data_IF_903464563862
#
_entry.id   IF_903464563862
#
_cell.length_a   1.000
_cell.length_b   1.000
_cell.length_c   1.000
_cell.angle_alpha   90.00
_cell.angle_beta   90.00
_cell.angle_gamma   90.00
#
_symmetry.space_group_name_H-M   'P 1'
#
loop_
_entity.id
_entity.type
_entity.pdbx_description
1 polymer ?
#
# COMPACT_ATOMS: atom_id res chain seq x y z
N UNK A 1 10.90 76.32 48.03
CA UNK A 1 10.30 76.99 49.72
C UNK A 1 9.80 75.44 50.30
N UNK A 2 10.80 75.03 51.10
CA UNK A 2 10.66 75.21 52.31
C UNK A 2 9.29 73.86 52.87
N UNK A 3 9.51 72.89 53.55
CA UNK A 3 10.48 72.68 54.67
C UNK A 3 10.13 71.21 55.07
N UNK A 4 10.53 70.28 55.97
CA UNK A 4 11.02 69.51 57.15
C UNK A 4 9.22 69.35 57.44
N UNK A 5 9.36 67.94 57.88
CA UNK A 5 10.13 66.99 59.23
C UNK A 5 9.86 66.24 59.72
N UNK A 6 9.97 65.04 59.90
CA UNK A 6 10.21 64.83 61.23
C UNK A 6 8.79 64.17 62.08
N UNK A 7 8.97 62.95 62.27
CA UNK A 7 10.06 62.10 63.50
C UNK A 7 8.99 61.07 64.25
N UNK A 8 9.66 60.60 64.19
CA UNK A 8 9.59 59.42 65.95
C UNK A 8 8.22 58.50 66.62
N UNK A 9 8.57 57.35 66.24
CA UNK A 9 8.64 56.57 67.69
C UNK A 9 7.16 56.56 68.61
N UNK A 10 6.94 54.92 69.25
CA UNK A 10 6.89 54.59 69.57
C UNK A 10 6.13 53.11 69.98
N UNK A 11 6.42 51.78 70.02
CA UNK A 11 5.58 50.65 70.81
C UNK A 11 4.30 50.86 71.36
N UNK A 12 3.61 49.72 71.11
CA UNK A 12 2.77 49.48 72.48
C UNK A 12 2.45 47.75 71.70
N UNK A 13 2.65 46.49 72.37
CA UNK A 13 2.29 45.67 72.59
C UNK A 13 1.14 45.36 73.15
N UNK A 14 0.09 44.97 72.23
CA UNK A 14 -0.84 43.75 73.33
C UNK A 14 -1.48 42.39 72.69
N UNK A 15 -1.23 41.49 72.87
CA UNK A 15 -1.71 40.27 72.67
C UNK A 15 -3.32 40.23 72.81
N UNK A 16 -3.65 39.93 71.52
CA UNK A 16 -5.23 39.02 72.05
C UNK A 16 -5.18 37.57 70.95
N UNK A 17 -5.49 36.66 71.45
CA UNK A 17 -5.46 35.45 70.91
C UNK A 17 -6.99 35.28 70.35
N UNK A 18 -7.34 35.09 69.25
CA UNK A 18 -8.42 34.52 68.84
C UNK A 18 -8.44 33.80 67.53
N UNK A 19 -8.74 32.57 67.52
CA UNK A 19 -9.38 31.85 66.79
C UNK A 19 -9.03 31.71 65.03
N UNK A 20 -8.37 30.51 65.01
CA UNK A 20 -8.06 30.49 63.51
C UNK A 20 -9.57 29.63 63.38
N UNK A 21 -10.23 29.72 62.67
CA UNK A 21 -10.90 29.08 61.49
C UNK A 21 -10.43 28.63 60.55
N UNK A 22 -10.50 26.88 60.40
CA UNK A 22 -9.80 26.50 59.53
C UNK A 22 -10.56 26.55 58.73
N UNK A 23 -10.70 27.29 57.62
CA UNK A 23 -11.06 26.80 56.34
C UNK A 23 -10.53 25.85 55.68
N UNK A 24 -10.31 24.83 55.35
CA UNK A 24 -10.27 24.00 54.65
C UNK A 24 -10.83 24.47 53.35
N UNK A 25 -10.11 25.57 52.51
CA UNK A 25 -10.88 25.23 51.01
C UNK A 25 -9.95 24.18 50.78
N UNK A 26 -10.59 22.95 50.51
CA UNK A 26 -10.08 22.10 49.48
C UNK A 26 -10.27 23.07 48.12
N UNK A 27 -8.85 22.75 47.72
CA UNK A 27 -8.76 23.39 46.16
C UNK A 27 -9.08 22.21 44.99
N UNK A 28 -10.54 21.87 45.01
CA UNK A 28 -10.46 21.11 43.89
C UNK A 28 -9.61 21.32 42.61
N UNK A 29 -8.75 21.40 42.20
CA UNK A 29 -7.64 21.17 41.39
C UNK A 29 -8.10 19.95 40.50
N UNK A 30 -9.22 20.47 39.99
CA UNK A 30 -9.67 19.90 38.76
C UNK A 30 -8.46 19.73 37.85
N UNK A 31 -7.81 18.86 37.34
CA UNK A 31 -6.90 18.27 36.81
C UNK A 31 -7.35 18.49 35.40
N UNK A 32 -6.26 19.16 35.11
CA UNK A 32 -6.72 19.74 33.08
C UNK A 32 -6.53 18.43 32.68
N UNK A 33 -7.32 18.11 32.02
CA UNK A 33 -6.73 16.35 31.28
C UNK A 33 -5.50 16.97 30.23
N UNK A 34 -5.14 15.98 30.55
CA UNK A 34 -3.41 16.17 29.57
C UNK A 34 -3.77 15.99 28.07
N UNK A 35 -3.41 16.74 27.62
CA UNK A 35 -2.94 16.08 26.09
C UNK A 35 -2.49 15.12 25.62
N UNK A 36 -2.47 14.13 24.94
CA UNK A 36 -1.42 12.99 24.75
C UNK A 36 -1.55 13.20 22.92
N UNK A 37 -0.46 12.31 22.62
CA UNK A 37 -0.45 12.33 21.30
C UNK A 37 -0.60 11.21 20.59
N UNK A 38 -1.69 11.75 19.12
CA UNK A 38 -2.03 10.11 18.64
C UNK A 38 -0.86 9.98 17.20
N UNK A 39 -0.43 8.70 16.82
CA UNK A 39 0.22 8.79 15.73
C UNK A 39 -0.53 7.40 14.92
N UNK A 40 -1.03 7.58 14.18
CA UNK A 40 -1.67 7.03 12.75
C UNK A 40 -0.67 6.37 11.94
N UNK A 41 -0.45 5.22 11.39
CA UNK A 41 0.00 4.57 10.44
C UNK A 41 -0.47 4.01 9.35
N UNK A 42 -0.66 4.42 8.48
CA UNK A 42 -1.52 4.02 7.49
C UNK A 42 -0.72 3.29 6.34
N UNK A 43 -0.92 2.31 6.43
CA UNK A 43 -0.38 0.96 5.46
C UNK A 43 -1.32 0.14 4.63
N UNK A 44 -0.82 -0.80 3.29
CA UNK A 44 -1.59 -1.50 3.12
C UNK A 44 -0.81 -2.88 3.90
N UNK A 45 -2.40 -3.88 3.21
CA UNK A 45 -1.99 -5.39 3.85
C UNK A 45 -0.61 -5.92 3.54
N UNK A 46 -0.17 -5.46 2.51
CA UNK A 46 1.19 -5.78 1.68
C UNK A 46 2.15 -4.90 2.93
N UNK A 47 2.20 -4.15 3.86
CA UNK A 47 3.20 -3.47 4.24
C UNK A 47 3.36 -1.98 3.44
N UNK A 48 3.08 -1.70 2.34
CA UNK A 48 3.47 -0.12 1.83
C UNK A 48 2.71 1.12 2.26
N UNK A 49 3.61 1.89 3.12
CA UNK A 49 3.06 2.86 3.13
C UNK A 49 1.66 4.03 2.48
N UNK A 50 0.78 4.72 2.69
CA UNK A 50 -0.05 5.18 2.15
C UNK A 50 0.24 6.58 2.51
N UNK A 51 1.61 7.33 1.59
CA UNK A 51 1.54 8.42 1.97
C UNK A 51 0.83 9.52 0.94
N UNK A 52 1.07 10.78 1.35
CA UNK A 52 0.55 11.93 1.05
C UNK A 52 -1.09 12.30 0.99
N UNK A 53 -1.74 10.91 1.88
CA UNK A 53 -3.08 10.66 1.78
C UNK A 53 -3.80 11.47 2.91
N UNK A 54 -4.71 12.46 2.86
CA UNK A 54 -5.57 12.65 3.18
C UNK A 54 -6.55 12.42 4.30
N UNK A 55 -6.32 12.55 5.58
CA UNK A 55 -7.34 12.05 6.49
C UNK A 55 -8.31 12.86 7.54
N UNK A 56 -9.06 12.52 7.85
CA UNK A 56 -9.71 13.62 9.48
C UNK A 56 -10.09 12.96 10.46
N UNK A 57 -9.75 13.05 11.59
CA UNK A 57 -9.89 12.51 12.91
C UNK A 57 -10.96 13.55 13.85
N UNK A 58 -12.10 12.72 13.61
CA UNK A 58 -13.51 13.11 14.71
C UNK A 58 -13.69 12.82 15.86
N UNK A 59 -13.72 13.95 17.37
CA UNK A 59 -13.96 13.21 18.48
C UNK A 59 -15.02 12.37 18.65
N UNK A 60 -16.07 12.24 18.27
CA UNK A 60 -17.03 10.96 18.19
C UNK A 60 -17.09 10.36 17.17
N UNK A 61 -18.04 8.91 16.93
CA UNK A 61 -18.18 8.04 16.06
C UNK A 61 -19.09 8.39 15.09
N UNK A 62 -20.16 9.29 15.15
CA UNK A 62 -20.46 9.95 14.28
C UNK A 62 -20.44 11.08 13.20
N UNK A 63 -18.76 11.23 13.81
CA UNK A 63 -17.59 11.66 12.12
C UNK A 63 -18.23 13.19 12.31
N UNK A 64 -18.80 13.85 13.36
CA UNK A 64 -19.57 15.36 12.79
C UNK A 64 -18.73 16.19 14.11
N UNK A 65 -17.82 16.28 14.97
CA UNK A 65 -16.92 17.09 15.49
C UNK A 65 -15.37 16.88 15.48
N UNK A 66 -15.17 17.74 14.41
CA UNK A 66 -13.73 17.68 13.63
C UNK A 66 -12.86 17.70 14.93
N UNK A 67 -11.73 17.23 15.36
CA UNK A 67 -10.48 17.33 16.02
C UNK A 67 -9.61 17.93 15.26
N UNK A 68 -9.07 17.38 14.43
CA UNK A 68 -7.54 17.25 13.88
C UNK A 68 -8.14 16.71 12.10
N UNK A 69 -6.97 17.24 11.23
CA UNK A 69 -7.25 16.92 10.01
C UNK A 69 -5.87 17.34 9.00
N UNK A 70 -5.26 16.45 8.25
CA UNK A 70 -4.27 16.60 7.88
C UNK A 70 -3.67 15.64 7.04
N UNK A 71 -2.15 15.19 6.24
CA UNK A 71 -1.97 14.25 5.83
C UNK A 71 -0.99 12.99 6.35
N UNK A 72 -1.28 12.34 5.19
CA UNK A 72 0.44 11.08 5.93
C UNK A 72 1.55 11.78 5.55
N UNK A 73 2.23 11.58 5.95
CA UNK A 73 3.96 11.43 5.55
C UNK A 73 4.17 10.41 4.48
N UNK A 74 5.62 10.36 4.20
CA UNK A 74 6.21 9.78 2.86
C UNK A 74 6.54 8.34 3.79
N UNK A 75 6.37 8.01 5.07
CA UNK A 75 5.91 7.22 5.77
C UNK A 75 4.96 6.41 6.11
N UNK A 76 3.40 6.78 5.72
CA UNK A 76 2.31 6.58 5.98
C UNK A 76 1.66 7.29 7.22
N UNK A 77 2.34 8.10 7.84
CA UNK A 77 2.62 8.31 9.50
C UNK A 77 1.93 9.78 9.20
N UNK A 78 0.41 10.30 10.37
CA UNK A 78 0.19 11.12 10.23
C UNK A 78 0.00 11.27 12.10
N UNK A 79 -0.01 12.27 12.85
CA UNK A 79 0.62 12.58 14.06
C UNK A 79 -0.39 13.89 14.63
N UNK A 80 -1.21 13.77 15.61
CA UNK A 80 -1.41 15.18 16.60
C UNK A 80 -1.87 15.07 17.53
N UNK A 81 -2.32 16.47 18.48
CA UNK A 81 -2.40 16.38 19.85
C UNK A 81 -3.51 16.61 20.12
N UNK A 82 -4.02 16.11 21.28
CA UNK A 82 -5.77 16.18 22.08
C UNK A 82 -5.31 15.31 22.92
N UNK A 83 -6.67 16.05 23.47
CA UNK A 83 -7.09 15.34 25.10
C UNK A 83 -7.35 13.57 25.20
N UNK A 84 -6.72 13.07 26.23
CA UNK A 84 -7.23 11.72 26.19
C UNK A 84 -8.81 11.06 26.20
N UNK A 85 -8.67 10.27 25.24
CA UNK A 85 -9.86 9.90 24.33
C UNK A 85 -9.63 8.48 23.97
N UNK A 86 -11.05 7.54 24.03
CA UNK A 86 -11.29 6.44 23.28
C UNK A 86 -12.33 6.67 22.46
N UNK A 87 -12.69 8.02 22.08
CA UNK A 87 -14.12 7.99 21.23
C UNK A 87 -13.49 8.57 19.69
N UNK A 88 -12.19 9.23 19.95
CA UNK A 88 -11.58 9.38 18.77
C UNK A 88 -11.96 8.21 17.51
N UNK A 89 -12.48 8.72 16.43
CA UNK A 89 -12.02 8.21 14.60
C UNK A 89 -11.22 8.64 14.09
N UNK A 90 -10.68 7.95 13.58
CA UNK A 90 -10.43 8.63 11.76
C UNK A 90 -10.94 8.36 10.43
N UNK A 91 -11.10 8.76 9.62
CA UNK A 91 -11.59 9.00 8.30
C UNK A 91 -11.44 9.01 6.90
N UNK A 92 -10.26 7.99 6.31
CA UNK A 92 -9.95 8.22 5.52
C UNK A 92 -10.51 8.83 4.32
N UNK A 93 -9.99 9.75 3.65
CA UNK A 93 -10.81 10.83 2.15
C UNK A 93 -10.51 9.22 1.22
N UNK A 94 -11.11 9.32 0.30
CA UNK A 94 -11.06 8.73 -0.63
C UNK A 94 -10.20 8.13 -1.46
N UNK A 95 -9.67 7.00 -1.52
CA UNK A 95 -8.33 6.55 -1.30
C UNK A 95 -8.91 5.84 -3.46
N UNK A 96 -7.47 5.76 -4.03
CA UNK A 96 -7.72 5.13 -5.13
C UNK A 96 -8.47 3.91 -5.76
N UNK A 97 -9.02 3.74 -6.68
CA UNK A 97 -9.32 2.60 -7.00
C UNK A 97 -8.51 1.13 -6.98
N UNK A 98 -9.27 0.16 -6.35
CA UNK A 98 -8.80 -1.23 -5.68
C UNK A 98 -8.32 -1.16 -4.41
N UNK A 99 -8.17 0.12 -3.94
CA UNK A 99 -7.75 0.70 -2.55
C UNK A 99 -9.02 0.29 -1.66
N UNK A 100 -9.32 -0.43 -0.19
CA UNK A 100 -10.16 -0.66 0.31
C UNK A 100 -10.04 -0.25 1.87
N UNK A 101 -10.52 1.18 2.33
CA UNK A 101 -10.26 1.34 3.78
C UNK A 101 -12.28 1.03 4.27
N UNK A 102 -11.97 0.90 5.90
CA UNK A 102 -13.18 0.77 7.18
C UNK A 102 -13.65 2.48 6.67
N UNK A 103 -14.91 2.49 6.91
CA UNK A 103 -15.86 3.50 6.96
C UNK A 103 -15.31 4.56 7.81
N UNK A 104 -14.89 4.04 9.26
CA UNK A 104 -13.90 4.81 10.46
C UNK A 104 -13.10 3.67 10.87
N UNK A 105 -11.63 4.27 11.36
CA UNK A 105 -11.13 3.54 12.86
C UNK A 105 -11.06 4.13 13.97
N UNK A 106 -11.59 3.41 15.04
CA UNK A 106 -11.03 3.98 16.32
C UNK A 106 -9.93 3.97 16.84
N UNK A 107 -9.76 5.34 17.57
CA UNK A 107 -8.12 5.51 17.74
C UNK A 107 -7.94 5.10 19.13
N UNK A 108 -6.85 4.77 19.40
CA UNK A 108 -6.18 4.52 21.32
C UNK A 108 -5.25 5.69 21.49
N UNK A 109 -5.32 6.29 22.57
CA UNK A 109 -3.91 7.49 22.79
C UNK A 109 -2.55 6.05 22.45
N UNK A 110 -1.92 7.25 21.71
CA UNK A 110 -0.25 6.81 21.25
C UNK A 110 -0.38 6.22 19.60
N UNK A 111 0.30 4.78 19.74
CA UNK A 111 0.66 4.32 18.50
C UNK A 111 -0.66 3.73 17.85
N UNK A 112 -1.18 4.05 16.81
CA UNK A 112 -2.21 2.71 15.42
C UNK A 112 -1.62 2.88 14.35
N UNK A 113 -2.16 1.85 14.30
CA UNK A 113 -2.03 0.98 12.79
C UNK A 113 -3.48 0.85 12.46
N UNK A 114 -3.67 1.70 10.94
CA UNK A 114 -4.73 1.48 10.04
C UNK A 114 -4.11 0.65 8.74
N UNK A 115 -4.46 -0.47 8.73
CA UNK A 115 -4.82 -1.45 7.41
C UNK A 115 -5.31 -1.16 6.28
N UNK A 116 -4.94 -0.72 5.04
CA UNK A 116 -6.20 -0.87 3.82
C UNK A 116 -5.80 -2.38 3.28
N UNK A 117 -7.16 -2.82 2.71
CA UNK A 117 -7.25 -3.36 1.96
C UNK A 117 -6.97 -3.39 0.24
N UNK A 118 -6.51 -4.38 -0.07
CA UNK A 118 -6.56 -4.04 -1.41
C UNK A 118 -7.60 -5.24 -2.07
N UNK A 119 -8.07 -5.24 -3.25
CA UNK A 119 -9.04 -5.61 -4.21
C UNK A 119 -8.94 -5.45 -5.57
N UNK A 120 -8.60 -6.46 -6.48
CA UNK A 120 -8.73 -6.32 -8.44
C UNK A 120 -9.90 -5.76 -8.55
N UNK A 121 -9.66 -4.69 -9.23
CA UNK A 121 -11.15 -3.78 -10.15
C UNK A 121 -11.49 -4.53 -11.02
N UNK A 122 -13.12 -4.37 -10.78
CA UNK A 122 -13.40 -4.50 -12.22
C UNK A 122 -13.38 -4.43 -13.45
N UNK A 123 -13.41 -5.31 -14.61
CA UNK A 123 -12.80 -5.13 -15.54
C UNK A 123 -14.45 -3.80 -16.47
N UNK A 124 -14.10 -2.52 -15.88
CA UNK A 124 -15.27 -1.87 -16.58
C UNK A 124 -14.93 -0.82 -18.10
N UNK A 125 -13.66 -1.23 -17.84
CA UNK A 125 -12.88 -0.68 -19.49
C UNK A 125 -11.79 -1.11 -20.01
N UNK A 126 -12.06 -1.18 -21.45
CA UNK A 126 -11.36 -2.39 -22.59
C UNK A 126 -10.41 -1.92 -22.76
N UNK A 127 -9.91 -0.65 -22.15
CA UNK A 127 -8.41 0.01 -22.48
C UNK A 127 -7.96 -0.49 -21.19
N UNK A 128 -7.99 -0.86 -20.33
CA UNK A 128 -7.68 -0.91 -18.58
C UNK A 128 -5.73 -1.53 -19.38
N UNK A 129 -5.07 -0.70 -18.80
CA UNK A 129 -3.86 -0.99 -18.84
C UNK A 129 -3.21 -1.13 -17.67
N UNK A 130 -2.19 -2.28 -17.37
CA UNK A 130 -1.45 -3.23 -16.11
C UNK A 130 -0.41 -1.71 -15.87
N UNK A 131 -0.68 -0.62 -14.92
CA UNK A 131 0.28 0.20 -14.62
C UNK A 131 1.08 0.33 -13.72
N UNK A 132 2.32 0.27 -13.24
CA UNK A 132 3.02 0.41 -12.16
C UNK A 132 2.86 0.88 -11.13
N UNK A 133 2.55 0.09 -9.78
CA UNK A 133 1.96 1.09 -8.88
C UNK A 133 0.01 1.12 -8.92
N UNK A 134 -0.66 0.85 -9.48
CA UNK A 134 -1.94 0.57 -9.45
C UNK A 134 -2.89 -1.00 -9.25
N UNK A 135 -3.67 -1.12 -8.33
CA UNK A 135 -4.06 -2.28 -8.52
C UNK A 135 -4.18 -2.99 -9.83
N UNK A 136 -4.31 -4.16 -10.07
CA UNK A 136 -4.71 -4.80 -11.15
C UNK A 136 -6.32 -5.12 -11.59
N UNK A 137 -6.75 -5.09 -12.52
CA UNK A 137 -8.09 -5.61 -12.55
C UNK A 137 -8.46 -7.14 -12.41
N UNK A 138 -9.17 -7.62 -12.50
CA UNK A 138 -9.76 -8.80 -12.40
C UNK A 138 -9.82 -9.21 -13.78
N UNK A 139 -9.21 -10.66 -14.25
CA UNK A 139 -8.90 -10.67 -15.98
C UNK A 139 -9.15 -12.05 -16.10
N UNK A 140 -9.65 -12.46 -17.22
CA UNK A 140 -9.92 -14.00 -17.11
C UNK A 140 -8.60 -14.15 -18.85
N UNK A 141 -8.59 -15.34 -19.14
CA UNK A 141 -7.71 -15.45 -19.83
C UNK A 141 -7.83 -17.12 -20.38
N UNK A 142 -7.91 -17.53 -21.57
CA UNK A 142 -7.84 -18.77 -21.95
C UNK A 142 -6.75 -19.08 -22.90
N UNK A 143 -5.90 -20.14 -22.60
CA UNK A 143 -4.48 -20.37 -23.07
C UNK A 143 -4.73 -21.46 -24.23
N UNK A 144 -3.41 -21.48 -25.38
CA UNK A 144 -3.63 -22.42 -26.14
C UNK A 144 -4.17 -23.87 -25.86
N UNK A 145 -3.96 -24.34 -24.80
CA UNK A 145 -4.22 -25.62 -24.84
C UNK A 145 -5.63 -25.55 -24.53
N UNK A 146 -6.87 -24.34 -23.99
CA UNK A 146 -8.30 -24.31 -23.49
C UNK A 146 -8.05 -24.22 -22.29
N UNK A 147 -7.28 -24.10 -21.69
CA UNK A 147 -6.98 -23.98 -19.79
C UNK A 147 -7.42 -22.32 -19.67
N UNK A 148 -8.60 -22.35 -18.69
CA UNK A 148 -8.79 -20.94 -18.07
C UNK A 148 -7.93 -20.49 -16.95
N UNK A 149 -7.65 -19.29 -16.48
CA UNK A 149 -7.14 -19.08 -16.07
C UNK A 149 -7.72 -17.49 -15.35
N UNK A 150 -8.07 -17.08 -14.26
CA UNK A 150 -8.45 -15.98 -13.60
C UNK A 150 -7.55 -15.35 -13.04
N UNK A 151 -7.13 -14.22 -12.85
CA UNK A 151 -6.49 -12.97 -11.97
C UNK A 151 -6.52 -13.55 -10.21
N UNK A 152 -7.83 -13.04 -10.03
CA UNK A 152 -8.84 -13.79 -8.56
C UNK A 152 -8.23 -14.86 -8.07
N UNK A 153 -8.61 -16.10 -8.75
CA UNK A 153 -8.24 -17.50 -8.36
C UNK A 153 -6.77 -17.92 -8.42
N UNK A 154 -6.01 -17.49 -9.33
CA UNK A 154 -5.01 -17.65 -9.26
C UNK A 154 -4.11 -16.82 -7.81
N UNK A 155 -4.51 -16.09 -7.84
CA UNK A 155 -4.01 -14.92 -6.51
C UNK A 155 -4.37 -15.52 -5.38
N UNK A 156 -5.26 -16.36 -5.39
CA UNK A 156 -5.47 -17.41 -4.02
C UNK A 156 -4.62 -18.23 -3.25
N UNK A 157 -3.46 -18.87 -4.27
CA UNK A 157 -2.76 -19.64 -4.38
C UNK A 157 -1.07 -19.08 -4.57
N UNK A 158 -1.22 -18.51 -5.57
CA UNK A 158 -0.25 -17.82 -5.76
C UNK A 158 0.14 -16.39 -5.48
N UNK A 159 1.78 -16.78 -4.82
CA UNK A 159 2.07 -14.79 -4.27
C UNK A 159 2.41 -14.46 -5.37
N UNK A 160 2.40 -14.55 -6.67
CA UNK A 160 2.99 -13.48 -7.88
C UNK A 160 2.24 -14.17 -9.16
N UNK A 161 2.04 -13.05 -9.98
CA UNK A 161 1.41 -13.36 -11.59
C UNK A 161 2.01 -12.49 -12.24
N UNK A 162 2.65 -13.41 -13.00
CA UNK A 162 3.99 -12.90 -14.13
C UNK A 162 3.13 -12.91 -15.21
N UNK A 163 2.74 -11.58 -16.02
CA UNK A 163 2.60 -11.17 -17.52
C UNK A 163 3.72 -10.87 -18.29
N UNK A 164 4.22 -11.75 -19.45
CA UNK A 164 4.62 -11.27 -20.53
C UNK A 164 4.43 -11.66 -21.59
N UNK A 165 4.72 -10.13 -22.23
CA UNK A 165 3.93 -9.72 -23.07
C UNK A 165 5.19 -9.92 -24.30
N UNK A 166 4.53 -10.91 -25.48
CA UNK A 166 5.21 -11.27 -26.14
C UNK A 166 4.56 -11.18 -27.88
N UNK A 167 4.92 -11.68 -29.01
CA UNK A 167 4.94 -11.61 -30.11
C UNK A 167 5.45 -13.05 -31.12
N UNK A 168 4.99 -13.10 -31.95
CA UNK A 168 5.59 -14.66 -32.66
C UNK A 168 7.21 -14.32 -33.50
N UNK A 169 7.27 -13.39 -34.03
CA UNK A 169 8.23 -12.79 -35.28
C UNK A 169 9.15 -11.67 -34.10
N UNK A 170 8.96 -11.61 -32.88
CA UNK A 170 9.82 -10.91 -31.74
C UNK A 170 11.20 -12.11 -31.05
N UNK A 171 12.19 -11.33 -32.08
CA UNK A 171 13.69 -11.68 -32.36
C UNK A 171 14.42 -11.96 -30.49
N UNK A 172 14.32 -10.95 -29.64
CA UNK A 172 14.46 -11.10 -27.99
C UNK A 172 13.49 -11.46 -27.46
N UNK A 173 12.22 -11.64 -27.68
CA UNK A 173 11.03 -13.09 -27.03
C UNK A 173 11.67 -14.31 -26.80
N UNK A 174 12.31 -14.56 -28.07
CA UNK A 174 12.63 -16.09 -28.42
C UNK A 174 13.92 -16.39 -27.50
N UNK A 175 14.77 -15.15 -27.31
CA UNK A 175 15.84 -15.31 -26.23
C UNK A 175 15.35 -15.67 -24.95
N UNK A 176 14.61 -14.54 -24.13
CA UNK A 176 14.05 -14.52 -22.76
C UNK A 176 13.46 -16.20 -22.61
N UNK A 177 12.74 -16.73 -23.50
CA UNK A 177 11.90 -17.83 -22.82
C UNK A 177 12.86 -19.07 -22.41
N UNK A 178 13.80 -19.19 -22.69
CA UNK A 178 14.28 -20.43 -22.00
C UNK A 178 14.99 -19.97 -20.81
N UNK A 179 15.04 -18.68 -20.33
CA UNK A 179 15.83 -18.54 -18.91
C UNK A 179 14.33 -18.25 -17.75
N UNK A 180 13.69 -17.40 -18.94
CA UNK A 180 11.64 -17.77 -18.04
C UNK A 180 11.46 -19.21 -17.54
N UNK A 181 11.54 -19.80 -18.45
CA UNK A 181 11.60 -21.40 -18.28
C UNK A 181 11.90 -22.36 -17.56
N UNK A 182 13.31 -21.88 -17.27
CA UNK A 182 14.17 -22.60 -16.19
C UNK A 182 13.94 -22.04 -14.91
N UNK A 183 13.83 -21.04 -14.64
CA UNK A 183 13.78 -20.27 -13.68
C UNK A 183 11.64 -20.39 -13.27
N UNK A 184 11.05 -20.43 -14.18
CA UNK A 184 9.57 -20.80 -13.54
C UNK A 184 9.96 -22.55 -13.12
N UNK A 185 10.43 -23.32 -13.33
CA UNK A 185 10.10 -24.66 -13.40
C UNK A 185 10.76 -24.84 -11.89
N UNK A 186 11.32 -23.90 -11.32
CA UNK A 186 11.47 -23.54 -10.09
C UNK A 186 10.68 -23.15 -8.96
N UNK A 187 10.06 -22.27 -9.35
CA UNK A 187 8.85 -21.01 -9.25
C UNK A 187 7.45 -21.47 -8.89
N UNK A 188 7.22 -22.46 -10.00
CA UNK A 188 5.31 -22.82 -10.13
C UNK A 188 4.56 -22.96 -9.15
N UNK A 189 5.23 -23.64 -8.68
CA UNK A 189 4.47 -23.67 -7.15
C UNK A 189 4.12 -22.16 -6.42
N UNK A 190 5.09 -21.27 -6.80
CA UNK A 190 4.66 -20.28 -6.01
C UNK A 190 3.88 -18.85 -7.01
N UNK A 191 4.39 -18.67 -8.07
CA UNK A 191 3.93 -18.00 -8.99
C UNK A 191 3.01 -18.54 -10.33
N UNK A 192 2.54 -18.04 -11.08
CA UNK A 192 2.03 -18.40 -12.14
C UNK A 192 2.71 -17.21 -13.57
N UNK A 193 3.08 -17.73 -14.73
CA UNK A 193 3.45 -17.64 -16.02
C UNK A 193 2.66 -17.11 -17.09
N UNK A 194 2.20 -16.06 -17.03
CA UNK A 194 0.99 -15.87 -18.58
C UNK A 194 1.43 -15.33 -19.25
N UNK A 195 2.24 -16.17 -20.15
CA UNK A 195 2.48 -15.16 -21.83
C UNK A 195 1.66 -14.95 -22.63
N UNK A 196 1.40 -13.91 -22.68
CA UNK A 196 0.10 -13.01 -23.63
C UNK A 196 0.87 -12.22 -25.24
N UNK A 197 0.11 -13.09 -25.97
CA UNK A 197 0.55 -12.36 -27.44
C UNK A 197 -0.85 -11.34 -27.86
N UNK A 198 -1.11 -10.77 -27.79
CA UNK A 198 -1.86 -9.90 -28.17
C UNK A 198 -1.76 -9.09 -29.99
N UNK A 199 -0.90 -9.22 -30.48
CA UNK A 199 -0.08 -9.33 -32.07
C UNK A 199 -0.82 -10.11 -33.07
N UNK A 200 -0.70 -11.48 -32.85
CA UNK A 200 -0.88 -12.45 -33.94
C UNK A 200 -2.24 -13.31 -33.77
N UNK A 201 -3.23 -13.06 -32.78
CA UNK A 201 -4.36 -13.61 -32.78
C UNK A 201 -4.52 -14.64 -33.35
N UNK A 202 -3.96 -15.63 -32.88
CA UNK A 202 -4.13 -17.44 -33.53
C UNK A 202 -3.74 -17.79 -32.50
N UNK A 203 -4.46 -18.81 -31.61
CA UNK A 203 -4.05 -19.17 -30.64
C UNK A 203 -3.06 -20.82 -30.63
N UNK A 204 -4.22 -21.99 -32.30
CA UNK A 204 -2.66 -22.73 -32.54
C UNK A 204 -1.39 -22.68 -33.12
N UNK A 205 -1.37 -21.14 -33.70
CA UNK A 205 0.38 -20.44 -33.80
C UNK A 205 0.90 -20.75 -32.81
N UNK A 206 0.48 -19.84 -31.97
CA UNK A 206 1.08 -19.74 -30.45
C UNK A 206 1.29 -20.73 -29.69
N UNK A 207 0.19 -21.98 -29.91
CA UNK A 207 0.38 -23.13 -29.20
C UNK A 207 1.69 -24.16 -29.93
N UNK A 208 1.51 -24.00 -30.80
CA UNK A 208 3.14 -24.66 -31.77
C UNK A 208 4.10 -24.01 -31.05
N UNK A 209 4.17 -22.57 -31.08
CA UNK A 209 5.69 -21.52 -30.92
C UNK A 209 5.92 -22.52 -29.71
N UNK A 210 4.68 -22.45 -28.55
CA UNK A 210 5.03 -22.37 -26.96
C UNK A 210 5.63 -24.14 -27.01
N UNK A 211 4.98 -25.14 -27.81
CA UNK A 211 5.59 -27.01 -27.88
C UNK A 211 7.06 -26.59 -28.56
N UNK A 212 7.14 -25.76 -29.44
CA UNK A 212 8.73 -25.73 -29.75
C UNK A 212 9.86 -25.41 -28.94
N UNK A 213 9.32 -24.66 -27.76
CA UNK A 213 10.67 -23.71 -26.85
C UNK A 213 10.14 -25.01 -25.58
N UNK A 214 9.15 -25.81 -25.70
CA UNK A 214 8.99 -26.67 -24.60
C UNK A 214 8.93 -25.97 -23.23
N UNK A 215 8.17 -24.77 -23.31
CA UNK A 215 7.05 -23.96 -22.51
C UNK A 215 6.10 -24.49 -21.90
N UNK A 216 6.71 -24.87 -20.49
CA UNK A 216 5.12 -25.40 -19.56
C UNK A 216 4.54 -24.26 -18.92
N UNK A 217 4.68 -22.81 -18.61
CA UNK A 217 3.74 -21.92 -18.26
C UNK A 217 2.82 -21.92 -19.83
N UNK A 218 1.58 -21.21 -19.29
CA UNK A 218 0.50 -20.61 -20.10
C UNK A 218 0.84 -19.98 -20.65
N UNK A 219 0.29 -19.79 -22.53
CA UNK A 219 0.88 -19.04 -23.40
C UNK A 219 -0.48 -19.03 -24.21
N UNK A 220 -1.06 -17.93 -24.35
CA UNK A 220 -2.13 -17.41 -25.26
C UNK A 220 -2.36 -16.11 -25.74
N UNK A 221 -2.68 -16.52 -27.23
CA UNK A 221 -2.99 -15.43 -27.93
C UNK A 221 -4.63 -15.08 -27.51
N UNK A 222 -4.52 -13.63 -27.06
CA UNK A 222 -5.10 -12.41 -26.55
C UNK A 222 -5.53 -11.53 -27.50
N UNK A 223 -6.42 -10.65 -27.30
CA UNK A 223 -7.11 -9.52 -27.86
C UNK A 223 -5.93 -8.39 -28.14
N UNK A 224 -6.07 -7.28 -28.99
CA UNK A 224 -5.30 -6.44 -29.25
C UNK A 224 -5.14 -5.13 -28.18
N UNK A 225 -6.27 -5.42 -27.58
CA UNK A 225 -6.47 -4.35 -25.79
C UNK A 225 -5.76 -5.24 -24.76
N UNK A 226 -5.06 -5.94 -25.03
CA UNK A 226 -4.02 -6.55 -24.00
C UNK A 226 -2.53 -6.12 -24.24
N UNK A 227 -2.44 -5.28 -25.84
CA UNK A 227 -1.21 -4.80 -25.82
C UNK A 227 -1.51 -3.54 -25.55
N UNK A 228 -2.01 -2.54 -25.24
CA UNK A 228 -2.64 -1.30 -24.71
C UNK A 228 -1.70 -0.85 -23.68
N UNK A 229 -0.93 0.34 -23.91
CA UNK A 229 0.32 0.55 -23.31
C UNK A 229 1.69 -0.31 -23.29
N UNK A 230 1.55 -1.10 -23.72
CA UNK A 230 2.98 -2.04 -24.12
C UNK A 230 3.37 -1.56 -25.35
N UNK A 231 4.64 -0.55 -24.78
CA UNK A 231 5.43 0.36 -25.92
C UNK A 231 6.83 -0.69 -26.54
N UNK A 232 7.05 -1.43 -26.16
CA UNK A 232 7.98 -3.05 -26.82
C UNK A 232 7.93 -4.08 -26.56
N UNK A 233 8.17 -4.92 -27.46
CA UNK A 233 8.69 -6.41 -26.79
C UNK A 233 9.63 -6.96 -26.71
N UNK A 234 10.04 -8.06 -25.25
CA UNK A 234 9.01 -8.56 -24.63
C UNK A 234 8.86 -7.57 -23.70
N UNK A 235 7.59 -7.07 -22.59
CA UNK A 235 7.21 -6.76 -21.56
C UNK A 235 6.94 -7.74 -20.30
N UNK A 236 7.94 -7.31 -19.29
CA UNK A 236 7.17 -8.62 -18.28
C UNK A 236 6.74 -7.28 -17.03
N UNK A 237 5.80 -8.30 -16.82
CA UNK A 237 4.81 -7.19 -16.10
C UNK A 237 4.52 -7.90 -14.44
N UNK A 238 5.17 -8.09 -13.44
CA UNK A 238 4.19 -8.09 -12.33
C UNK A 238 3.53 -7.97 -11.14
N UNK A 239 2.67 -8.78 -11.05
CA UNK A 239 1.16 -8.38 -10.13
C UNK A 239 1.41 -9.22 -8.92
N UNK A 240 1.62 -9.00 -7.66
CA UNK A 240 2.11 -9.21 -6.45
C UNK A 240 0.63 -9.79 -5.89
N UNK A 241 0.96 -10.51 -4.82
CA UNK A 241 -0.13 -10.93 -3.59
C UNK A 241 -1.61 -10.59 -3.12
N UNK A 242 -1.42 -9.30 -3.50
CA UNK A 242 -2.69 -8.06 -3.02
C UNK A 242 -2.99 -7.24 -4.03
N UNK A 243 -2.54 -8.04 -5.52
CA UNK A 243 -3.37 -7.41 -6.71
C UNK A 243 -2.39 -6.16 -7.15
N UNK A 244 -1.28 -5.78 -6.69
CA UNK A 244 -0.98 -4.48 -7.40
C UNK A 244 0.39 -4.71 -8.43
N UNK A 245 0.45 -4.31 -9.42
CA UNK A 245 1.08 -4.53 -10.19
C UNK A 245 2.59 -3.50 -9.88
N UNK A 246 3.63 -4.20 -9.44
CA UNK A 246 4.60 -4.21 -8.56
C UNK A 246 5.63 -4.02 -9.38
N UNK A 247 6.25 -4.46 -10.78
CA UNK A 247 7.48 -4.34 -11.62
C UNK A 247 6.62 -3.93 -12.77
N UNK A 248 7.55 -3.71 -13.90
CA UNK A 248 7.16 -3.67 -15.23
C UNK A 248 8.47 -3.14 -16.00
N UNK A 249 8.89 -4.22 -16.95
CA UNK A 249 10.20 -4.17 -17.73
C UNK A 249 9.89 -4.22 -18.78
N UNK A 250 10.24 -3.40 -19.88
CA UNK A 250 10.80 -3.19 -21.63
C UNK A 250 12.10 -3.82 -22.00
N UNK A 251 12.41 -5.01 -22.45
CA UNK A 251 13.34 -5.73 -22.96
C UNK A 251 13.47 -6.91 -22.90
N UNK A 252 14.34 -7.72 -22.87
CA UNK A 252 14.90 -9.13 -23.01
C UNK A 252 15.87 -9.62 -21.64
N UNK A 253 15.18 -10.30 -20.90
CA UNK A 253 15.97 -10.69 -19.38
C UNK A 253 16.39 -11.65 -20.23
N UNK A 254 17.94 -11.79 -20.44
CA UNK A 254 18.87 -12.46 -21.27
C UNK A 254 19.48 -13.75 -20.27
N UNK A 255 19.25 -13.85 -18.74
CA UNK A 255 19.84 -14.56 -18.15
C UNK A 255 18.96 -15.28 -17.17
N UNK A 256 19.17 -15.99 -16.59
CA UNK A 256 18.25 -17.25 -15.68
C UNK A 256 18.32 -16.37 -14.11
N UNK A 257 19.45 -16.18 -13.62
CA UNK A 257 19.64 -15.27 -12.31
C UNK A 257 19.08 -13.84 -12.18
N UNK A 258 19.00 -13.69 -13.26
CA UNK A 258 17.91 -12.16 -12.65
C UNK A 258 16.57 -12.36 -13.02
N UNK A 259 16.03 -13.48 -13.30
CA UNK A 259 14.26 -13.79 -13.27
C UNK A 259 14.39 -14.86 -12.02
N UNK A 260 15.26 -15.42 -11.92
CA UNK A 260 15.22 -16.24 -10.07
C UNK A 260 15.14 -15.04 -9.08
N UNK A 261 16.58 -14.10 -9.17
CA UNK A 261 15.98 -12.58 -8.45
C UNK A 261 15.02 -12.19 -8.16
N UNK A 262 13.78 -11.91 -9.30
CA UNK A 262 12.66 -11.20 -9.57
C UNK A 262 11.81 -12.30 -9.01
N UNK A 263 11.80 -13.58 -9.27
CA UNK A 263 11.02 -14.62 -8.98
C UNK A 263 11.16 -14.32 -7.32
N UNK A 264 12.35 -14.47 -6.77
CA UNK A 264 12.43 -15.20 -5.36
C UNK A 264 11.84 -13.86 -4.35
N UNK A 265 12.10 -12.81 -5.07
CA UNK A 265 11.86 -11.36 -4.54
C UNK A 265 10.27 -11.09 -4.21
N UNK A 266 8.96 -11.49 -5.54
CA UNK A 266 8.26 -11.16 -4.91
C UNK A 266 7.20 -12.76 -4.71
N UNK A 267 8.03 -13.55 -4.60
CA UNK A 267 7.87 -15.01 -3.67
C UNK A 267 7.83 -15.16 -2.00
N UNK A 268 8.94 -13.96 -1.90
CA UNK A 268 9.77 -14.31 -0.72
C UNK A 268 7.99 -14.48 0.35
N UNK A 269 8.49 -14.91 1.84
CA UNK A 269 7.34 -15.13 2.88
C UNK A 269 7.31 -13.47 3.17
N UNK A 270 8.62 -13.12 3.59
CA UNK A 270 8.60 -11.41 3.96
C UNK A 270 8.47 -10.43 2.89
N UNK A 271 7.84 -10.79 1.87
CA UNK A 271 7.51 -9.43 0.95
C UNK A 271 6.76 -8.82 1.34
N UNK A 272 7.39 -7.41 1.44
CA UNK A 272 7.06 -5.96 1.33
C UNK A 272 6.67 -5.08 0.12
N UNK A 273 5.17 -5.42 -0.15
CA UNK A 273 4.37 -4.41 -1.31
C UNK A 273 5.41 -3.40 -1.76
N UNK A 274 5.74 -2.91 -3.03
CA UNK A 274 7.08 -2.16 -3.42
C UNK A 274 6.83 -1.71 -4.51
N UNK A 275 5.86 -1.17 -5.43
CA UNK A 275 6.58 -0.64 -6.46
C UNK A 275 8.23 -0.51 -7.02
N UNK A 276 8.51 -1.46 -7.91
CA UNK A 276 9.98 -1.39 -8.24
C UNK A 276 10.17 -1.33 -9.80
N UNK A 277 11.28 0.23 -10.10
CA UNK A 277 11.20 0.84 -11.39
C UNK A 277 12.21 0.05 -12.04
N UNK A 278 13.58 -0.71 -11.90
CA UNK A 278 14.47 -1.14 -12.51
C UNK A 278 14.76 -2.39 -11.72
N UNK A 279 15.09 -3.19 -12.70
CA UNK A 279 15.68 -4.83 -12.16
C UNK A 279 16.75 -4.85 -11.05
N UNK A 280 17.59 -3.59 -11.35
CA UNK A 280 18.38 -3.52 -10.09
C UNK A 280 18.33 -3.05 -9.07
N UNK A 281 16.82 -2.66 -8.45
CA UNK A 281 16.89 -1.96 -7.40
C UNK A 281 15.97 -3.44 -6.90
N UNK A 282 15.99 -4.16 -7.22
CA UNK A 282 15.45 -5.97 -6.42
C UNK A 282 16.85 -6.28 -5.20
N UNK A 283 16.90 -6.22 -4.24
CA UNK A 283 18.22 -6.34 -3.70
C UNK A 283 17.85 -8.30 -2.63
#
# INVERSE_FOLDING_TARGET
MKLKGFLLLLLATLLLASLFSCNNEVENSESVPAEREYTLKVITEGGMPIANHTLKVYADSTATDLESAGSTDENGIFSFKALESDKYVAVLNPLPEGFVAEQQYTLKSGENEIIVKTELIEKSNPNYILSLGKIAFDFEITDANGSRYTASELLKTKKALVINFWFENCGPCKMEFPFMQESYTEYKDKLEILALNPCDGNQASVKKYAESLSLSFPVASVGEEWGAGVWGYPTTVVIDRYGMVVFSHTGAITDKATFDKLFEYFTADDYIQKPIKNIGDIK
#
